data_IF_219031414933
#
_entry.id   IF_219031414933
#
_cell.length_a   1.000
_cell.length_b   1.000
_cell.length_c   1.000
_cell.angle_alpha   90.00
_cell.angle_beta   90.00
_cell.angle_gamma   90.00
#
_symmetry.space_group_name_H-M   'P 1'
#
loop_
_entity.id
_entity.type
_entity.pdbx_description
1 polymer ?
#
# COMPACT_ATOMS: atom_id res chain seq x y z
N UNK A 1 20.50 -0.34 -9.04
CA UNK A 1 20.24 -1.65 -9.46
C UNK A 1 18.17 -1.28 -9.48
N UNK A 2 17.72 -1.77 -10.76
CA UNK A 2 16.35 -0.88 -10.73
C UNK A 2 15.50 -2.26 -10.43
N UNK A 3 14.46 -2.44 -9.36
CA UNK A 3 13.63 -4.03 -8.95
C UNK A 3 12.96 -4.03 -10.77
N UNK A 4 13.15 -6.04 -10.65
CA UNK A 4 12.68 -6.24 -11.76
C UNK A 4 11.12 -6.10 -12.10
N UNK A 5 10.25 -5.90 -11.09
CA UNK A 5 8.71 -5.51 -11.20
C UNK A 5 8.58 -4.55 -9.94
N UNK A 6 7.06 -4.06 -10.57
CA UNK A 6 6.52 -3.33 -10.00
C UNK A 6 5.20 -3.31 -9.90
N UNK A 7 4.43 -3.77 -9.06
CA UNK A 7 3.25 -4.17 -8.27
C UNK A 7 2.78 -2.80 -8.28
N UNK A 8 1.68 -2.58 -8.60
CA UNK A 8 0.78 -0.98 -8.86
C UNK A 8 -0.45 -1.71 -7.91
N UNK A 9 -0.85 -1.04 -6.49
CA UNK A 9 -2.15 -1.25 -5.70
C UNK A 9 -2.92 0.20 -6.36
N UNK A 10 -4.33 -0.52 -6.58
CA UNK A 10 -4.97 0.45 -6.99
C UNK A 10 -6.21 0.14 -5.94
N UNK A 11 -7.18 1.50 -5.97
CA UNK A 11 -8.26 1.19 -5.16
C UNK A 11 -9.49 1.56 -6.51
N UNK A 12 -10.95 0.41 -6.27
CA UNK A 12 -11.82 0.75 -7.08
C UNK A 12 -12.58 1.50 -6.59
N UNK A 13 -12.71 2.49 -6.42
CA UNK A 13 -13.53 3.95 -5.96
C UNK A 13 -15.08 3.93 -6.44
N UNK A 14 -15.09 3.39 -7.36
CA UNK A 14 -16.62 3.30 -8.09
C UNK A 14 -17.41 1.95 -7.30
N UNK A 15 -16.61 0.95 -6.98
CA UNK A 15 -17.16 -0.08 -6.93
C UNK A 15 -17.34 0.17 -4.77
N UNK A 16 -16.56 0.73 -4.42
CA UNK A 16 -16.61 0.60 -3.19
C UNK A 16 -17.65 2.32 -2.85
N UNK A 17 -17.79 3.21 -3.32
CA UNK A 17 -18.71 3.81 -3.26
C UNK A 17 -20.39 3.67 -3.82
N UNK A 18 -20.01 2.73 -4.55
CA UNK A 18 -21.93 1.91 -4.66
C UNK A 18 -22.26 1.23 -3.36
N UNK A 19 -20.81 0.52 -2.69
CA UNK A 19 -21.72 -0.09 -1.63
C UNK A 19 -21.69 0.84 -0.14
N UNK A 20 -20.86 1.70 0.09
CA UNK A 20 -20.71 2.32 0.90
C UNK A 20 -20.79 3.97 1.01
N UNK A 21 -21.39 4.02 -0.37
CA UNK A 21 -21.30 5.79 -0.47
C UNK A 21 -20.02 6.25 -0.28
N UNK A 22 -20.20 7.97 -0.16
CA UNK A 22 -18.96 8.73 0.23
C UNK A 22 -17.62 8.03 1.04
N UNK A 23 -17.87 7.47 2.16
CA UNK A 23 -17.03 6.80 3.21
C UNK A 23 -16.53 5.69 2.36
N UNK A 24 -16.84 4.85 1.74
CA UNK A 24 -16.65 3.51 0.55
C UNK A 24 -15.37 4.09 -0.08
N UNK A 25 -15.89 5.40 -1.03
CA UNK A 25 -14.84 6.39 -1.49
C UNK A 25 -13.25 6.61 -0.99
N UNK A 26 -13.31 7.23 -0.22
CA UNK A 26 -12.73 8.47 0.68
C UNK A 26 -11.71 7.35 1.86
N UNK A 27 -12.28 6.19 2.25
CA UNK A 27 -11.91 5.80 3.33
C UNK A 27 -11.44 4.36 3.13
N UNK A 28 -13.19 3.23 3.00
CA UNK A 28 -12.40 1.88 3.14
C UNK A 28 -11.94 1.49 1.76
N UNK A 29 -11.81 2.32 0.57
CA UNK A 29 -11.06 1.66 -0.14
C UNK A 29 -9.91 1.66 -0.24
N UNK A 30 -9.59 3.06 0.48
CA UNK A 30 -7.79 2.78 0.85
C UNK A 30 -7.48 1.79 1.88
N UNK A 31 -8.32 1.89 3.05
CA UNK A 31 -8.12 0.83 4.05
C UNK A 31 -7.87 -0.42 3.46
N UNK A 32 -8.71 -0.79 2.62
CA UNK A 32 -8.55 -2.54 2.21
C UNK A 32 -7.23 -2.71 1.02
N UNK A 33 -6.99 -1.71 0.33
CA UNK A 33 -5.57 -1.46 -0.47
C UNK A 33 -4.69 -1.81 0.51
N UNK A 34 -4.84 -0.91 1.70
CA UNK A 34 -3.42 -0.90 2.61
C UNK A 34 -3.60 -2.25 3.47
N UNK A 35 -4.76 -2.67 3.82
CA UNK A 35 -4.46 -4.24 4.19
C UNK A 35 -4.11 -5.56 3.19
N UNK A 36 -4.50 -5.06 2.12
CA UNK A 36 -3.86 -6.27 0.98
C UNK A 36 -2.48 -5.65 0.66
N UNK A 37 -2.15 -4.47 0.79
CA UNK A 37 -0.59 -3.96 0.63
C UNK A 37 0.42 -5.18 1.65
N UNK A 38 -0.39 -4.98 2.68
CA UNK A 38 0.59 -4.59 3.57
C UNK A 38 0.90 -6.80 4.02
N UNK A 39 -0.04 -7.63 3.47
CA UNK A 39 0.01 -9.12 3.39
C UNK A 39 0.42 -9.15 2.07
N UNK A 40 0.70 -8.94 0.78
CA UNK A 40 1.79 -8.91 -0.10
C UNK A 40 2.97 -8.63 1.04
N UNK A 41 3.28 -7.33 1.11
CA UNK A 41 4.65 -7.45 1.62
C UNK A 41 4.99 -8.52 2.57
N UNK A 42 4.21 -8.97 3.73
CA UNK A 42 4.79 -9.86 4.33
C UNK A 42 5.15 -11.53 3.25
N UNK A 43 4.12 -11.60 2.30
CA UNK A 43 4.29 -12.65 1.44
C UNK A 43 5.60 -12.52 0.79
N UNK A 44 6.04 -11.47 0.50
CA UNK A 44 7.21 -11.25 -0.10
C UNK A 44 8.52 -11.65 0.32
N UNK A 45 8.16 -11.07 1.77
CA UNK A 45 9.21 -11.49 2.76
C UNK A 45 9.32 -13.04 3.52
N UNK A 46 8.21 -13.52 3.26
CA UNK A 46 8.48 -14.77 3.42
C UNK A 46 8.85 -15.89 2.03
N UNK A 47 9.08 -15.17 0.91
CA UNK A 47 9.50 -15.90 -0.18
C UNK A 47 11.14 -15.17 -0.25
N UNK A 48 11.34 -14.55 0.55
CA UNK A 48 12.72 -14.06 0.85
C UNK A 48 12.74 -12.49 -0.43
N UNK A 49 12.22 -12.57 -0.75
CA UNK A 49 11.76 -11.29 -1.63
C UNK A 49 11.99 -9.85 -1.13
N UNK A 50 12.78 -8.91 -1.55
CA UNK A 50 13.03 -7.32 -0.71
C UNK A 50 11.52 -6.75 -1.86
N UNK A 51 10.96 -6.09 -0.95
CA UNK A 51 10.23 -5.02 -1.32
C UNK A 51 9.93 -3.59 -0.39
N UNK A 52 9.35 -2.68 -1.30
CA UNK A 52 9.39 -1.22 -0.54
C UNK A 52 8.41 -0.77 -0.93
N UNK A 53 7.25 0.09 -0.26
CA UNK A 53 5.90 0.66 0.18
C UNK A 53 6.13 2.34 -0.40
N UNK A 54 5.91 2.70 -1.62
CA UNK A 54 6.31 3.79 -2.30
C UNK A 54 4.94 4.63 -2.15
N UNK A 55 4.41 5.24 -1.55
CA UNK A 55 3.31 6.27 -1.59
C UNK A 55 3.50 7.47 -2.17
N UNK A 56 4.70 7.79 -1.99
CA UNK A 56 4.88 9.34 -2.65
C UNK A 56 5.16 9.36 -4.11
N UNK A 57 4.34 9.21 -4.95
CA UNK A 57 4.40 9.62 -6.41
C UNK A 57 3.22 10.46 -7.05
N UNK A 58 3.42 10.61 -8.22
CA UNK A 58 2.40 11.71 -8.85
C UNK A 58 1.11 10.78 -8.99
N UNK A 59 -0.16 10.84 -8.97
CA UNK A 59 -1.41 9.67 -9.26
C UNK A 59 -1.76 9.86 -10.51
N UNK A 60 -1.40 11.21 -11.18
CA UNK A 60 -2.10 11.62 -12.78
C UNK A 60 -0.64 11.00 -13.89
N UNK A 61 0.23 10.69 -13.20
CA UNK A 61 1.29 10.53 -14.31
C UNK A 61 0.84 8.74 -14.08
N UNK A 62 1.15 8.45 -12.97
CA UNK A 62 0.59 6.68 -12.39
C UNK A 62 -0.48 6.16 -13.35
N UNK A 63 -1.56 7.08 -13.42
CA UNK A 63 -2.26 6.97 -14.12
C UNK A 63 -2.63 6.69 -15.98
N UNK A 64 -1.98 7.78 -16.26
CA UNK A 64 -1.38 7.82 -17.38
C UNK A 64 -0.60 6.85 -18.32
N UNK A 65 0.69 6.34 -17.04
CA UNK A 65 1.30 5.36 -18.01
C UNK A 65 0.40 4.08 -17.65
N UNK A 66 0.06 3.91 -16.89
CA UNK A 66 -0.44 2.34 -16.81
C UNK A 66 -2.16 2.15 -17.42
N UNK A 67 -2.14 3.00 -18.13
CA UNK A 67 -3.89 3.84 -18.71
C UNK A 67 -5.19 3.18 -18.02
N UNK A 68 -4.99 3.82 -16.53
CA UNK A 68 -6.24 3.49 -16.11
C UNK A 68 -7.67 3.78 -15.92
N UNK A 69 -8.78 3.36 -15.92
CA UNK A 69 -9.13 3.24 -16.38
C UNK A 69 -10.13 4.67 -15.17
N UNK A 70 -11.19 5.17 -15.28
CA UNK A 70 -11.74 6.74 -14.58
C UNK A 70 -12.18 5.45 -13.13
N UNK A 71 -12.44 6.14 -12.10
CA UNK A 71 -12.53 5.42 -10.55
C UNK A 71 -12.01 4.24 -10.61
N UNK A 72 -10.57 4.08 -11.18
CA UNK A 72 -9.43 3.00 -10.57
C UNK A 72 -8.65 4.30 -9.90
N UNK A 73 -8.11 4.26 -8.99
CA UNK A 73 -6.89 4.86 -8.11
C UNK A 73 -5.82 4.27 -7.97
N UNK A 74 -4.60 4.64 -8.45
CA UNK A 74 -3.65 3.94 -7.84
C UNK A 74 -2.87 4.43 -6.32
N UNK A 75 -3.20 3.61 -5.75
CA UNK A 75 -2.31 3.91 -4.19
C UNK A 75 -1.00 3.58 -3.55
N UNK A 76 -0.57 2.58 -3.99
CA UNK A 76 0.44 2.16 -3.64
C UNK A 76 1.54 1.98 -4.99
N UNK A 77 2.88 1.64 -4.96
CA UNK A 77 3.48 1.34 -6.18
C UNK A 77 4.44 0.33 -5.28
N UNK A 78 4.46 -1.08 -5.44
CA UNK A 78 5.40 -1.66 -4.52
C UNK A 78 6.98 -2.38 -5.55
N UNK A 79 7.98 -1.74 -5.48
CA UNK A 79 9.30 -2.25 -6.38
C UNK A 79 9.20 -4.02 -5.62
N UNK A 80 9.81 -5.00 -6.47
CA UNK A 80 9.80 -6.51 -6.00
C UNK A 80 11.12 -6.65 -6.64
N UNK A 81 11.81 -7.36 -5.51
CA UNK A 81 13.16 -8.34 -6.23
C UNK A 81 13.42 -8.96 -5.07
N UNK A 82 14.73 -9.53 -5.70
CA UNK A 82 15.64 -9.93 -4.79
C UNK A 82 16.43 -8.82 -3.87
N UNK A 83 16.56 -9.09 -2.51
CA UNK A 83 17.26 -7.78 -1.67
C UNK A 83 18.97 -7.71 -1.93
N UNK A 84 19.16 -6.24 -2.28
CA UNK A 84 20.99 -6.54 -2.31
C UNK A 84 21.28 -6.08 -1.10
N UNK A 85 20.47 -5.85 0.01
CA UNK A 85 21.03 -5.61 1.22
C UNK A 85 19.69 -5.84 2.64
N UNK A 86 19.94 -6.00 3.95
CA UNK A 86 18.88 -6.52 4.70
C UNK A 86 18.83 -5.17 5.63
N UNK A 87 18.03 -4.45 5.23
CA UNK A 87 18.48 -2.81 6.19
C UNK A 87 18.34 -3.34 7.95
N UNK A 88 18.70 -2.35 8.61
CA UNK A 88 18.78 -2.91 10.14
C UNK A 88 17.19 -2.37 10.42
N UNK A 89 16.47 -3.16 11.29
CA UNK A 89 15.11 -2.80 11.71
C UNK A 89 15.08 -1.53 12.47
N UNK A 90 14.07 -0.87 12.23
CA UNK A 90 14.04 0.78 13.23
C UNK A 90 13.79 0.47 14.21
N UNK A 91 13.89 1.44 15.13
CA UNK A 91 13.08 1.65 16.24
C UNK A 91 11.67 1.72 16.42
N UNK A 92 10.78 1.07 17.33
CA UNK A 92 9.27 1.01 17.39
C UNK A 92 9.28 1.65 18.84
N UNK A 93 8.01 3.02 19.00
CA UNK A 93 8.27 3.47 20.34
C UNK A 93 7.35 1.95 21.31
N UNK A 94 7.66 2.34 22.49
CA UNK A 94 7.16 1.07 23.26
C UNK A 94 5.42 1.49 23.44
N UNK A 95 5.42 -0.08 23.40
CA UNK A 95 3.82 -0.29 23.28
C UNK A 95 2.62 0.67 24.41
N UNK A 96 3.37 1.27 25.65
CA UNK A 96 2.90 1.66 26.76
C UNK A 96 2.82 2.94 26.79
N UNK A 97 3.37 4.27 25.00
CA UNK A 97 3.02 5.35 24.39
C UNK A 97 2.27 4.99 23.19
N UNK A 98 1.43 4.05 22.86
CA UNK A 98 0.33 3.83 21.76
C UNK A 98 -0.82 2.98 22.15
N UNK A 99 -0.35 2.61 23.36
CA UNK A 99 -1.62 1.54 24.25
C UNK A 99 -2.46 2.63 25.34
N UNK A 100 -3.46 2.47 24.99
CA UNK A 100 -4.70 3.67 25.90
C UNK A 100 -5.93 2.51 26.55
N UNK A 101 -5.97 2.26 27.95
CA UNK A 101 -7.05 1.51 28.19
C UNK A 101 -8.10 2.59 28.73
N UNK A 102 -9.08 1.88 27.86
CA UNK A 102 -10.49 2.64 28.02
C UNK A 102 -10.82 4.04 27.45
N UNK A 103 -9.73 5.00 28.19
CA UNK A 103 -9.30 6.26 26.96
C UNK A 103 -7.94 7.29 27.12
N UNK A 104 -7.86 7.78 26.49
CA UNK A 104 -6.40 8.40 26.14
C UNK A 104 -6.46 9.49 27.47
#
# INVERSE_FOLDING_TARGET
>A
EEAPVVIVVCADEARASAGYGTRGKTLYCIQDTAAATQNLLLAAYALGLGTCWVGAFNEDDARKALNLPSGIRPVVMIPVGYPAKTPAARSRRPLSQIIHQESF
#
